data_IF_099881392924
#
_entry.id   IF_099881392924
#
_cell.length_a   1.000
_cell.length_b   1.000
_cell.length_c   1.000
_cell.angle_alpha   90.00
_cell.angle_beta   90.00
_cell.angle_gamma   90.00
#
_symmetry.space_group_name_H-M   'P 1'
#
loop_
_entity.id
_entity.type
_entity.pdbx_description
1 polymer ?
#
# COMPACT_ATOMS: atom_id res chain seq x y z
N UNK A 1 -15.08 -3.59 8.84
CA UNK A 1 -16.09 -5.19 9.79
C UNK A 1 -14.57 -6.02 9.70
N UNK A 2 -14.52 -6.19 8.34
CA UNK A 2 -12.67 -7.43 8.75
C UNK A 2 -11.87 -7.07 9.40
N UNK A 3 -11.16 -5.61 8.82
CA UNK A 3 -9.72 -5.18 9.74
C UNK A 3 -10.48 -5.14 11.51
N UNK A 4 -11.61 -4.75 12.04
CA UNK A 4 -11.76 -4.86 13.14
C UNK A 4 -12.04 -6.11 13.78
N UNK A 5 -12.62 -7.23 12.95
CA UNK A 5 -12.64 -9.02 13.21
C UNK A 5 -11.13 -9.15 13.46
N UNK A 6 -9.99 -8.99 12.66
CA UNK A 6 -8.83 -9.24 12.96
C UNK A 6 -8.00 -8.21 14.20
N UNK A 7 -8.32 -7.34 14.61
CA UNK A 7 -7.86 -6.74 15.69
C UNK A 7 -6.78 -5.56 14.51
N UNK A 8 -6.80 -5.45 13.45
CA UNK A 8 -5.82 -4.26 12.36
C UNK A 8 -6.52 -2.98 12.89
N UNK A 9 -5.44 -2.27 13.59
CA UNK A 9 -5.65 -0.61 13.77
C UNK A 9 -5.31 0.08 12.61
N UNK A 10 -5.46 1.35 12.08
CA UNK A 10 -4.96 2.17 11.53
C UNK A 10 -3.56 2.06 11.27
N UNK A 11 -2.59 1.90 11.85
CA UNK A 11 -1.19 1.70 11.47
C UNK A 11 -0.89 0.03 10.92
N UNK A 12 -1.62 -1.12 10.55
CA UNK A 12 -1.43 -1.91 9.94
C UNK A 12 -1.42 -1.46 8.82
N UNK A 13 -2.29 -0.22 8.38
CA UNK A 13 -2.43 0.23 6.48
C UNK A 13 -1.38 1.08 6.57
N UNK A 14 -0.42 1.66 7.62
CA UNK A 14 0.70 2.35 7.07
C UNK A 14 2.37 1.51 6.66
N UNK A 15 2.27 2.24 5.20
CA UNK A 15 3.22 1.49 4.72
C UNK A 15 4.83 1.76 5.20
N UNK A 16 4.42 2.91 6.50
CA UNK A 16 5.38 3.45 6.91
C UNK A 16 5.98 2.50 7.86
N UNK A 17 5.41 2.07 8.51
CA UNK A 17 5.60 1.24 10.19
C UNK A 17 5.62 -0.30 9.40
N UNK A 18 6.11 -0.87 10.62
CA UNK A 18 6.14 -2.47 10.60
C UNK A 18 4.71 -2.74 11.09
N UNK A 19 4.38 -4.40 10.26
CA UNK A 19 3.26 -4.86 11.12
C UNK A 19 2.31 -5.16 9.88
N UNK A 20 2.32 -4.48 8.89
CA UNK A 20 1.46 -4.43 7.33
C UNK A 20 1.89 -4.12 6.22
N UNK A 21 2.84 -3.06 5.92
CA UNK A 21 3.43 -2.72 5.25
C UNK A 21 4.68 -4.59 4.78
N UNK A 22 5.11 -4.68 3.29
CA UNK A 22 6.10 -5.46 2.55
C UNK A 22 7.68 -5.42 3.61
N UNK A 23 7.73 -6.38 3.77
CA UNK A 23 9.09 -6.04 5.14
C UNK A 23 10.70 -6.48 3.96
N UNK A 24 9.93 -7.05 2.63
CA UNK A 24 11.55 -6.85 1.52
C UNK A 24 11.58 -5.48 1.55
N UNK A 25 10.80 -4.32 0.78
CA UNK A 25 11.12 -3.59 0.57
C UNK A 25 10.48 -2.38 1.59
N UNK A 26 10.60 -2.73 3.02
CA UNK A 26 10.16 -1.87 3.72
C UNK A 26 9.10 -1.11 3.47
N UNK A 27 8.02 -1.31 2.67
CA UNK A 27 7.11 -0.20 2.49
C UNK A 27 6.94 0.43 1.17
N UNK A 28 8.18 0.40 0.14
CA UNK A 28 8.74 1.28 -0.81
C UNK A 28 8.33 0.81 -1.96
N UNK A 29 7.68 -0.27 -1.96
CA UNK A 29 7.36 -1.19 -3.53
C UNK A 29 8.69 -1.41 -4.56
N UNK A 30 9.35 -0.51 -3.75
CA UNK A 30 11.22 -0.37 -5.02
C UNK A 30 11.88 -0.88 -4.07
N UNK A 31 13.12 -1.31 -4.83
CA UNK A 31 14.11 -1.92 -4.21
C UNK A 31 15.37 -0.94 -5.14
N UNK A 32 16.33 -0.15 -4.50
CA UNK A 32 17.15 1.05 -4.75
C UNK A 32 18.67 -0.30 -4.68
N UNK A 33 19.12 0.01 -6.58
CA UNK A 33 20.14 -0.74 -6.45
C UNK A 33 20.96 -0.08 -6.48
N UNK A 34 22.10 0.08 -5.91
CA UNK A 34 23.27 1.45 -6.08
C UNK A 34 24.54 0.80 -6.72
N UNK A 35 24.51 1.58 -7.79
CA UNK A 35 25.32 1.10 -8.92
C UNK A 35 26.75 2.27 -8.69
N UNK A 36 27.89 1.04 -8.99
CA UNK A 36 29.27 1.77 -8.36
C UNK A 36 29.65 3.42 -9.35
N UNK A 37 29.00 3.22 -10.68
CA UNK A 37 29.68 3.90 -11.64
C UNK A 37 28.29 4.71 -12.51
N UNK A 38 26.96 3.96 -11.79
CA UNK A 38 25.99 5.03 -12.86
C UNK A 38 25.11 4.85 -11.85
N UNK A 39 24.07 6.16 -12.04
CA UNK A 39 22.71 6.34 -11.36
C UNK A 39 22.31 5.08 -11.16
N UNK A 40 21.71 5.57 -9.44
CA UNK A 40 21.06 4.22 -8.97
C UNK A 40 19.74 3.98 -9.35
N UNK A 41 19.44 2.81 -9.85
CA UNK A 41 18.23 2.59 -10.16
C UNK A 41 17.29 1.79 -9.27
N UNK A 42 15.70 2.00 -9.50
CA UNK A 42 15.07 1.27 -8.91
C UNK A 42 14.51 0.61 -9.27
N UNK A 43 14.29 -0.74 -8.84
CA UNK A 43 13.56 -2.21 -9.45
C UNK A 43 12.45 -2.08 -8.86
N UNK A 44 11.13 -2.73 -9.30
CA UNK A 44 9.87 -3.16 -8.38
C UNK A 44 9.94 -4.79 -7.69
N UNK A 45 10.40 -4.15 -6.45
CA UNK A 45 10.16 -5.52 -5.18
C UNK A 45 9.67 -6.34 -5.90
N UNK A 46 10.30 -7.78 -5.75
CA UNK A 46 9.60 -9.20 -6.38
C UNK A 46 8.48 -9.80 -5.79
N UNK A 47 8.38 -9.46 -4.26
CA UNK A 47 8.06 -9.64 -3.13
C UNK A 47 6.00 -9.56 -3.18
N UNK A 48 6.00 -7.78 -3.05
CA UNK A 48 4.99 -7.63 -3.43
C UNK A 48 4.57 -6.59 -4.74
N UNK A 49 5.36 -6.89 -5.47
CA UNK A 49 5.01 -6.04 -7.25
C UNK A 49 4.49 -4.88 -6.90
N UNK A 50 5.09 -3.90 -6.44
CA UNK A 50 5.09 -2.73 -5.70
C UNK A 50 3.72 -2.54 -4.76
N UNK A 51 3.40 -3.38 -4.22
CA UNK A 51 1.76 -2.90 -4.32
C UNK A 51 2.37 -2.76 -2.47
N UNK A 52 3.24 -2.34 -2.22
CA UNK A 52 3.87 -1.84 -0.82
C UNK A 52 3.49 -2.54 0.49
N UNK A 53 2.57 -3.50 0.79
CA UNK A 53 2.18 -4.23 1.63
C UNK A 53 1.92 -5.24 1.69
N UNK A 54 2.04 -6.79 3.00
CA UNK A 54 2.14 -8.02 2.55
C UNK A 54 0.20 -8.65 2.18
N UNK A 55 0.37 -9.71 2.22
CA UNK A 55 -0.71 -10.48 1.78
C UNK A 55 -2.27 -10.33 2.06
N UNK A 56 -1.78 -10.17 3.54
CA UNK A 56 -2.58 -10.23 4.83
C UNK A 56 -3.41 -8.95 4.70
N UNK A 57 -2.55 -7.99 4.55
CA UNK A 57 -3.21 -6.63 4.59
C UNK A 57 -4.29 -6.04 3.31
N UNK A 58 -3.61 -7.09 2.31
CA UNK A 58 -4.40 -6.72 0.97
C UNK A 58 -6.15 -7.40 0.87
N UNK A 59 -5.64 -8.87 1.62
CA UNK A 59 -7.08 -9.21 2.21
C UNK A 59 -8.19 -8.21 2.87
N UNK A 60 -7.75 -7.30 3.33
CA UNK A 60 -8.89 -6.35 3.99
C UNK A 60 -9.02 -5.30 2.90
N UNK A 61 -10.39 -5.62 2.54
CA UNK A 61 -11.30 -4.56 1.04
C UNK A 61 -11.92 -3.31 1.82
N UNK A 62 -12.11 -2.16 1.47
CA UNK A 62 -13.22 -1.47 1.14
C UNK A 62 -14.21 -0.87 0.58
N UNK A 63 -15.21 -0.85 0.08
CA UNK A 63 -15.80 -1.14 -0.78
C UNK A 63 -15.52 -1.99 -2.33
N UNK A 64 -14.97 -2.88 -2.06
CA UNK A 64 -14.12 -4.23 -2.72
C UNK A 64 -13.24 -3.92 -2.78
N UNK A 65 -12.39 -2.70 -2.43
CA UNK A 65 -10.91 -2.32 -2.63
C UNK A 65 -9.77 -3.04 -1.63
N UNK A 66 -8.80 -3.29 -2.00
CA UNK A 66 -7.52 -3.44 -0.92
C UNK A 66 -7.01 -1.67 -0.97
N UNK A 67 -6.35 -1.85 0.02
CA UNK A 67 -5.61 -0.09 0.26
C UNK A 67 -4.26 0.21 -0.87
N UNK A 68 -3.86 -1.12 -1.74
CA UNK A 68 -3.17 -1.15 -2.26
C UNK A 68 -3.96 -0.35 -3.63
N UNK A 69 -5.02 -1.43 -3.95
CA UNK A 69 -5.80 -0.53 -5.07
C UNK A 69 -6.66 0.91 -4.73
N UNK A 70 -6.57 1.25 -3.81
CA UNK A 70 -7.34 2.53 -3.10
C UNK A 70 -6.15 3.47 -3.78
N UNK A 71 -4.94 3.20 -3.43
CA UNK A 71 -3.26 4.06 -3.72
C UNK A 71 -2.92 3.97 -5.02
N UNK A 72 -3.41 3.31 -6.29
CA UNK A 72 -3.45 3.06 -6.84
C UNK A 72 -4.62 3.57 -8.34
N UNK A 73 -5.67 4.24 -7.79
CA UNK A 73 -6.64 5.11 -7.94
C UNK A 73 -5.49 6.75 -8.36
N UNK A 74 -6.28 6.74 -9.75
CA UNK A 74 -6.48 8.47 -9.95
C UNK A 74 -7.07 9.40 -9.21
N UNK A 75 -6.81 10.29 -9.28
CA UNK A 75 -7.32 11.42 -8.16
C UNK A 75 -8.67 11.32 -8.47
N UNK A 76 -9.41 11.43 -9.73
CA UNK A 76 -10.55 11.36 -10.20
C UNK A 76 -11.46 10.36 -9.72
N UNK A 77 -10.83 9.39 -10.06
CA UNK A 77 -11.55 8.32 -9.64
C UNK A 77 -11.93 8.01 -7.97
N UNK A 78 -10.56 8.74 -7.23
CA UNK A 78 -10.41 8.41 -5.75
C UNK A 78 -11.74 9.78 -5.59
N UNK A 79 -11.72 10.85 -5.81
CA UNK A 79 -13.06 11.77 -5.34
C UNK A 79 -14.37 11.57 -5.65
N UNK A 80 -14.32 10.38 -6.64
CA UNK A 80 -15.91 9.65 -7.07
C UNK A 80 -16.33 8.41 -6.11
N UNK A 81 -14.91 7.51 -6.01
CA UNK A 81 -14.95 6.85 -4.75
C UNK A 81 -15.05 7.04 -3.33
N UNK A 82 -14.37 8.20 -2.82
CA UNK A 82 -14.79 8.37 -1.56
C UNK A 82 -15.92 9.91 -1.07
N UNK A 83 -16.71 9.69 -2.20
CA UNK A 83 -17.96 10.61 -1.64
C UNK A 83 -18.71 10.81 -1.25
N UNK A 84 -19.09 9.93 -0.26
CA UNK A 84 -19.67 9.15 1.14
C UNK A 84 -18.79 9.46 2.36
N UNK A 85 -17.76 10.09 2.16
CA UNK A 85 -16.95 10.31 3.13
C UNK A 85 -16.31 11.44 3.38
N UNK A 86 -16.80 12.64 3.80
CA UNK A 86 -16.72 13.69 3.67
C UNK A 86 -15.69 14.44 3.67
N UNK A 87 -14.85 14.27 4.90
CA UNK A 87 -13.51 14.48 5.26
C UNK A 87 -12.47 14.42 4.64
N UNK A 88 -12.38 13.44 3.28
CA UNK A 88 -11.41 12.67 2.87
C UNK A 88 -11.59 13.82 1.55
N UNK A 89 -13.07 14.37 0.99
CA UNK A 89 -12.88 15.15 -0.03
C UNK A 89 -12.59 17.07 0.46
#
# INVERSE_FOLDING_TARGET
>A
PEAQARGYKPGRFSFNVKGGRCEACQGDGLLKIEMHFLPDVYVTCDVCHGARYNRETLEVKFKGKSIADVLDMTVEDAVEFFKAVPPIR
#
